data_IF_076766755674
#
_entry.id   IF_076766755674
#
_cell.length_a   1.000
_cell.length_b   1.000
_cell.length_c   1.000
_cell.angle_alpha   90.00
_cell.angle_beta   90.00
_cell.angle_gamma   90.00
#
_symmetry.space_group_name_H-M   'P 1'
#
loop_
_entity.id
_entity.type
_entity.pdbx_description
1 polymer ?
#
# COMPACT_ATOMS: atom_id res chain seq x y z
N UNK A 1 -5.28 3.47 -11.79
CA UNK A 1 -6.38 2.19 -10.79
C UNK A 1 -5.95 2.52 -9.77
N UNK A 2 -4.66 1.83 -8.96
CA UNK A 2 -4.36 1.60 -7.94
C UNK A 2 -5.15 2.19 -6.48
N UNK A 3 -4.96 4.07 -7.00
CA UNK A 3 -5.49 4.78 -5.92
C UNK A 3 -7.57 4.35 -5.65
N UNK A 4 -8.18 4.37 -6.91
CA UNK A 4 -9.82 3.73 -7.35
C UNK A 4 -9.74 2.22 -6.52
N UNK A 5 -8.71 1.80 -7.00
CA UNK A 5 -8.86 -0.30 -6.09
C UNK A 5 -8.74 -0.04 -4.77
N UNK A 6 -7.99 1.16 -3.77
CA UNK A 6 -7.67 1.11 -2.43
C UNK A 6 -9.10 1.93 -2.00
N UNK A 7 -9.44 2.87 -2.39
CA UNK A 7 -11.02 4.14 -2.13
C UNK A 7 -12.21 2.77 -1.98
N UNK A 8 -12.35 0.95 -3.23
CA UNK A 8 -13.18 0.25 -3.31
C UNK A 8 -13.16 -0.07 -1.93
N UNK A 9 -11.62 -0.90 -1.75
CA UNK A 9 -11.25 -1.44 -0.64
C UNK A 9 -11.81 -1.38 0.63
N UNK A 10 -11.08 0.43 1.23
CA UNK A 10 -11.38 0.79 2.29
C UNK A 10 -12.81 1.17 2.27
N UNK A 11 -13.13 1.61 1.13
CA UNK A 11 -14.87 2.23 1.42
C UNK A 11 -15.00 3.74 1.44
N UNK A 12 -13.23 4.14 1.91
CA UNK A 12 -13.22 5.75 1.72
C UNK A 12 -12.43 6.64 0.99
N UNK A 13 -12.56 7.61 0.37
CA UNK A 13 -11.91 8.47 -0.36
C UNK A 13 -10.29 8.72 0.44
N UNK A 14 -9.48 8.32 -0.61
CA UNK A 14 -8.14 8.52 -0.19
C UNK A 14 -7.70 10.04 -1.51
N UNK A 15 -7.59 11.01 -0.14
CA UNK A 15 -6.77 12.03 -0.41
C UNK A 15 -5.20 12.00 -1.63
N UNK A 16 -4.71 13.03 -2.43
CA UNK A 16 -3.39 12.67 -2.91
C UNK A 16 -2.61 12.17 -1.89
N UNK A 17 -2.25 13.21 -0.92
CA UNK A 17 -0.70 13.14 0.04
C UNK A 17 -1.51 11.74 0.87
N UNK A 18 -2.35 11.35 1.16
CA UNK A 18 -2.44 10.03 1.62
C UNK A 18 -2.22 8.47 0.99
N UNK A 19 -2.44 8.94 -0.75
CA UNK A 19 -2.14 8.14 -0.87
C UNK A 19 -0.38 7.76 -1.72
N UNK A 20 0.01 9.54 -1.38
CA UNK A 20 1.76 9.17 -1.93
C UNK A 20 2.35 8.68 -0.32
N UNK A 21 1.63 8.99 0.89
CA UNK A 21 2.25 8.47 1.99
C UNK A 21 1.88 6.79 1.95
N UNK A 22 0.61 5.98 1.43
CA UNK A 22 0.84 4.39 1.27
C UNK A 22 1.78 4.10 0.34
N UNK A 23 1.78 4.75 -1.09
CA UNK A 23 2.99 4.55 -1.59
C UNK A 23 4.42 4.14 -1.61
N UNK A 24 4.14 5.00 -0.46
CA UNK A 24 5.83 5.22 0.36
C UNK A 24 6.17 4.24 1.64
N UNK A 25 4.98 3.79 1.92
CA UNK A 25 4.61 2.74 2.90
C UNK A 25 4.98 1.39 2.23
N UNK A 26 4.26 1.16 1.26
CA UNK A 26 4.18 -0.12 0.28
C UNK A 26 5.72 -0.17 0.14
N UNK A 27 6.58 0.75 -0.61
CA UNK A 27 7.61 0.53 -1.12
C UNK A 27 8.74 0.17 -0.43
N UNK A 28 8.58 1.00 1.13
CA UNK A 28 9.15 0.31 2.69
C UNK A 28 9.22 -0.94 2.72
N UNK A 29 8.35 -1.36 3.17
CA UNK A 29 7.49 -2.69 3.10
C UNK A 29 7.52 -3.89 2.37
N UNK A 30 7.91 -3.40 0.83
CA UNK A 30 8.26 -4.24 -0.25
C UNK A 30 10.09 -4.45 0.36
N UNK A 31 11.12 -3.15 0.59
CA UNK A 31 12.22 -2.88 0.64
C UNK A 31 12.88 -3.34 1.66
N UNK A 32 11.75 -4.05 2.67
CA UNK A 32 12.08 -4.44 4.23
C UNK A 32 12.21 -6.31 3.87
N UNK A 33 10.77 -6.40 3.21
CA UNK A 33 10.23 -7.74 3.25
C UNK A 33 10.81 -8.44 2.50
N UNK A 34 10.87 -8.22 1.09
CA UNK A 34 11.65 -8.86 0.15
C UNK A 34 12.63 -8.50 -0.48
N UNK A 35 12.92 -7.60 -0.70
CA UNK A 35 14.06 -7.18 -1.42
C UNK A 35 15.58 -7.65 -0.20
N UNK A 36 15.05 -7.36 0.98
CA UNK A 36 16.24 -7.70 2.21
C UNK A 36 16.05 -9.04 1.88
N UNK A 37 14.96 -10.33 1.11
CA UNK A 37 15.16 -11.88 1.15
C UNK A 37 15.85 -12.14 0.33
N UNK A 38 15.94 -11.79 -0.97
CA UNK A 38 16.10 -12.01 -2.51
C UNK A 38 15.17 -12.48 -3.55
N UNK A 39 13.79 -12.05 -2.96
CA UNK A 39 12.59 -12.22 -3.27
C UNK A 39 11.96 -10.86 -3.96
N UNK A 40 11.46 -10.91 -5.47
CA UNK A 40 10.81 -9.85 -6.16
C UNK A 40 9.15 -10.40 -5.52
N UNK A 41 8.45 -9.11 -5.08
CA UNK A 41 7.11 -9.15 -5.21
C UNK A 41 6.39 -9.11 -6.47
N UNK A 42 5.30 -10.01 -6.51
CA UNK A 42 4.57 -10.10 -7.45
C UNK A 42 3.71 -8.99 -7.80
N UNK A 43 3.05 -8.60 -8.63
CA UNK A 43 2.04 -7.57 -8.40
C UNK A 43 0.97 -7.30 -7.73
N UNK A 44 0.70 -8.32 -7.54
CA UNK A 44 -0.48 -8.83 -6.63
C UNK A 44 -0.18 -8.82 -5.33
N UNK A 45 0.98 -9.32 -4.85
CA UNK A 45 2.00 -8.56 -3.65
C UNK A 45 1.95 -7.33 -3.62
N UNK A 46 2.29 -7.22 -4.13
CA UNK A 46 2.42 -5.41 -4.37
C UNK A 46 0.98 -4.29 -4.05
N UNK A 47 0.26 -4.98 -4.25
CA UNK A 47 -1.56 -4.64 -4.17
C UNK A 47 -1.99 -5.09 -3.01
N UNK A 48 -1.59 -5.86 -1.82
CA UNK A 48 -2.11 -6.50 -0.75
C UNK A 48 -1.27 -5.77 0.12
N UNK A 49 -0.32 -5.65 0.27
CA UNK A 49 0.91 -4.87 0.70
C UNK A 49 0.35 -3.69 0.91
N UNK A 50 -0.06 -2.89 -0.60
CA UNK A 50 -0.84 -1.58 -0.67
C UNK A 50 -2.16 -1.36 0.14
N UNK A 51 -2.99 -2.49 0.23
CA UNK A 51 -4.08 -2.44 0.95
C UNK A 51 -3.95 -2.45 2.44
N UNK A 52 -3.16 -3.11 2.83
CA UNK A 52 -2.85 -3.03 4.03
C UNK A 52 -2.05 -1.86 4.39
N UNK A 53 -1.38 -1.10 4.11
CA UNK A 53 -0.96 0.04 4.43
C UNK A 53 -1.93 1.35 4.50
N UNK A 54 -2.88 0.96 3.81
CA UNK A 54 -3.66 2.21 3.28
C UNK A 54 -4.74 1.70 4.38
N UNK A 55 -5.11 0.30 4.70
CA UNK A 55 -5.89 0.19 5.93
C UNK A 55 -5.35 0.73 7.14
N UNK A 56 -4.39 0.45 7.08
CA UNK A 56 -3.58 0.87 8.62
C UNK A 56 -3.06 2.48 8.67
N UNK A 57 -3.17 3.46 7.70
CA UNK A 57 -2.95 4.86 7.66
C UNK A 57 -4.48 4.95 8.15
N UNK A 58 -5.52 4.29 7.72
CA UNK A 58 -7.05 5.00 7.77
C UNK A 58 -7.45 4.96 8.91
N UNK A 59 -7.05 3.84 9.91
CA UNK A 59 -7.11 3.75 10.98
C UNK A 59 -6.68 4.29 12.60
N UNK A 60 -5.44 4.67 11.69
CA UNK A 60 -4.37 5.47 12.80
C UNK A 60 -4.81 7.09 12.57
N UNK A 61 -5.38 7.86 11.48
CA UNK A 61 -6.19 9.18 11.06
C UNK A 61 -7.15 9.33 11.82
#
# INVERSE_FOLDING_TARGET
>A
MLKKFLESKIGQPISDVEFKEIRKMTADDIKFNFKSFGKKPSHNDAKIIAERCAIALKRCS
#
